data_IF_311341198317
#
_entry.id   IF_311341198317
#
_cell.length_a   1.000
_cell.length_b   1.000
_cell.length_c   1.000
_cell.angle_alpha   90.00
_cell.angle_beta   90.00
_cell.angle_gamma   90.00
#
_symmetry.space_group_name_H-M   'P 1'
#
loop_
_entity.id
_entity.type
_entity.pdbx_description
1 polymer ?
#
# COMPACT_ATOMS: atom_id res chain seq x y z
N UNK A 1 3.90 -19.30 5.78
CA UNK A 1 2.84 -18.78 6.53
C UNK A 1 3.18 -17.42 6.32
N UNK A 2 2.03 -16.39 5.66
CA UNK A 2 2.45 -15.30 5.63
C UNK A 2 1.87 -14.44 7.24
N UNK A 3 3.15 -15.00 8.00
CA UNK A 3 3.17 -14.56 9.41
C UNK A 3 3.98 -13.19 9.80
N UNK A 4 3.74 -11.98 9.61
CA UNK A 4 4.45 -10.71 9.27
C UNK A 4 4.58 -10.08 10.44
N UNK A 5 5.56 -9.31 10.86
CA UNK A 5 5.82 -7.91 11.58
C UNK A 5 5.08 -6.99 10.30
N UNK A 6 3.85 -6.95 9.92
CA UNK A 6 3.72 -6.07 8.82
C UNK A 6 3.04 -4.58 9.49
N UNK A 7 2.21 -4.88 10.50
CA UNK A 7 1.57 -3.09 10.69
C UNK A 7 2.27 -3.25 12.42
N UNK A 8 1.50 -1.76 13.22
CA UNK A 8 1.78 -1.49 14.68
C UNK A 8 0.51 -1.08 14.31
N UNK A 9 -0.51 -1.93 14.99
CA UNK A 9 -1.97 -1.93 15.22
C UNK A 9 -2.44 -0.53 15.84
N UNK A 10 -1.36 -0.12 16.97
CA UNK A 10 -1.88 1.44 17.62
C UNK A 10 -0.97 2.68 16.57
N UNK A 11 -0.27 2.11 15.85
CA UNK A 11 -0.31 3.57 14.87
C UNK A 11 -1.18 3.31 13.61
N UNK A 12 -2.20 2.25 13.23
CA UNK A 12 -3.00 2.54 12.57
C UNK A 12 -4.07 2.97 12.81
N UNK A 13 -4.35 2.36 14.13
CA UNK A 13 -5.70 3.35 15.29
C UNK A 13 -5.56 4.52 15.47
N UNK A 14 -4.41 5.01 15.20
CA UNK A 14 -4.11 6.49 15.19
C UNK A 14 -4.26 7.09 14.05
N UNK A 15 -3.41 6.83 12.96
CA UNK A 15 -3.51 7.51 11.88
C UNK A 15 -5.49 7.25 10.94
N UNK A 16 -5.99 6.17 11.12
CA UNK A 16 -7.44 6.19 10.96
C UNK A 16 -8.33 7.03 11.86
N UNK A 17 -8.11 7.65 12.93
CA UNK A 17 -8.17 8.82 13.76
C UNK A 17 -8.16 9.70 13.26
N UNK A 18 -6.59 10.54 12.92
CA UNK A 18 -6.50 11.81 12.91
C UNK A 18 -5.43 11.77 11.40
N UNK A 19 -5.96 12.44 10.24
CA UNK A 19 -5.22 12.94 9.13
C UNK A 19 -3.61 12.95 8.85
N UNK A 20 -3.57 13.95 10.06
CA UNK A 20 -2.48 14.97 10.04
C UNK A 20 -1.30 13.90 10.42
N UNK A 21 -1.06 12.79 11.17
CA UNK A 21 -0.73 12.36 12.38
C UNK A 21 0.22 11.23 11.05
N UNK A 22 1.25 11.39 11.01
CA UNK A 22 2.46 10.97 10.12
C UNK A 22 3.56 10.48 10.40
N UNK A 23 3.96 9.07 10.20
CA UNK A 23 5.41 8.71 10.65
C UNK A 23 6.15 8.06 9.46
N UNK A 24 6.91 7.67 9.66
CA UNK A 24 8.01 7.40 8.38
C UNK A 24 7.46 5.57 8.56
N UNK A 25 6.75 4.83 9.29
CA UNK A 25 6.18 3.71 9.23
C UNK A 25 4.51 3.96 8.09
N UNK A 26 4.14 5.08 8.34
CA UNK A 26 2.67 5.15 7.49
C UNK A 26 2.97 5.49 5.95
N UNK A 27 4.33 6.33 6.06
CA UNK A 27 4.55 6.56 4.91
C UNK A 27 5.41 5.16 3.80
N UNK A 28 5.89 4.17 4.85
CA UNK A 28 6.29 2.95 3.81
C UNK A 28 5.65 2.30 3.47
N UNK A 29 4.05 2.11 4.19
CA UNK A 29 2.80 1.48 3.66
C UNK A 29 2.35 2.25 2.56
N UNK A 30 2.11 3.21 2.31
CA UNK A 30 1.76 3.77 0.87
C UNK A 30 3.13 3.37 -0.14
N UNK A 31 4.31 3.23 -0.02
CA UNK A 31 5.16 2.79 -0.92
C UNK A 31 4.37 1.17 -1.00
N UNK A 32 5.03 0.67 -0.39
CA UNK A 32 4.37 -1.11 -0.75
C UNK A 32 3.20 -1.23 -1.12
N UNK A 33 1.81 -0.24 -1.00
CA UNK A 33 0.89 -0.93 -1.80
C UNK A 33 1.02 0.11 -3.10
N UNK A 34 1.94 0.23 -3.41
CA UNK A 34 2.73 1.25 -5.01
C UNK A 34 3.21 -0.26 -5.23
N UNK A 35 4.19 -0.88 -4.63
CA UNK A 35 5.20 -1.81 -5.44
C UNK A 35 4.28 -2.95 -5.64
N UNK A 36 3.28 -3.35 -4.65
CA UNK A 36 1.81 -4.36 -4.64
C UNK A 36 1.12 -4.39 -6.26
N UNK A 37 0.48 -3.17 -6.43
CA UNK A 37 -0.72 -2.73 -7.37
C UNK A 37 0.18 -2.59 -8.87
N UNK A 38 1.65 -1.92 -8.44
CA UNK A 38 2.16 -1.66 -9.81
C UNK A 38 3.09 -3.24 -10.60
N UNK A 39 3.77 -3.91 -9.54
CA UNK A 39 4.45 -5.04 -10.16
C UNK A 39 3.32 -5.95 -10.19
N UNK A 40 1.89 -6.51 -9.09
CA UNK A 40 1.49 -7.95 -9.32
C UNK A 40 1.01 -8.38 -10.37
N UNK A 41 0.63 -7.49 -11.63
CA UNK A 41 -0.27 -7.84 -12.89
C UNK A 41 1.34 -9.03 -13.62
N UNK A 42 2.42 -8.05 -13.57
CA UNK A 42 3.86 -8.93 -14.51
C UNK A 42 4.17 -9.77 -13.72
N UNK A 43 4.17 -9.36 -12.28
CA UNK A 43 5.03 -10.84 -11.25
C UNK A 43 4.14 -12.01 -10.93
N UNK A 44 2.79 -11.78 -11.50
CA UNK A 44 1.90 -12.81 -10.86
C UNK A 44 1.02 -13.13 -11.69
N UNK A 45 1.40 -13.43 -13.06
CA UNK A 45 1.06 -13.58 -14.18
C UNK A 45 -0.71 -14.85 -13.99
N UNK A 46 0.02 -15.25 -13.34
CA UNK A 46 -1.12 -16.64 -13.23
C UNK A 46 -2.42 -15.87 -12.44
N UNK A 47 -2.80 -15.18 -12.03
CA UNK A 47 -3.49 -14.15 -11.06
C UNK A 47 -4.45 -13.32 -12.25
N UNK A 48 -3.45 -13.02 -13.11
CA UNK A 48 -4.57 -12.64 -14.40
C UNK A 48 -4.59 -10.94 -14.15
N UNK A 49 -4.15 -10.44 -13.04
CA UNK A 49 -5.03 -9.11 -12.81
C UNK A 49 -5.38 -8.51 -13.90
N UNK A 50 -6.14 -7.31 -13.94
CA UNK A 50 -6.07 -6.52 -15.11
C UNK A 50 -6.39 -4.97 -13.97
N UNK A 51 -5.60 -4.01 -13.83
CA UNK A 51 -5.92 -2.84 -12.93
C UNK A 51 -6.62 -1.93 -13.79
N UNK A 52 -7.41 -1.05 -14.24
CA UNK A 52 -7.36 0.08 -14.74
C UNK A 52 -6.24 1.35 -14.19
N UNK A 53 -6.56 2.09 -15.09
CA UNK A 53 -5.55 2.99 -14.38
C UNK A 53 -6.25 3.76 -13.27
N UNK A 54 -7.36 4.03 -13.01
CA UNK A 54 -8.11 4.77 -12.20
C UNK A 54 -7.74 4.32 -10.70
N UNK A 55 -7.69 3.13 -10.79
CA UNK A 55 -7.43 2.33 -9.15
C UNK A 55 -5.86 2.12 -9.08
N UNK A 56 -4.82 2.44 -9.68
CA UNK A 56 -3.13 2.69 -9.28
C UNK A 56 -3.04 3.44 -8.04
N UNK A 57 -2.59 3.39 -7.52
CA UNK A 57 -2.16 4.18 -6.74
C UNK A 57 -1.04 5.42 -6.99
N UNK A 58 -1.34 6.60 -7.09
CA UNK A 58 -0.13 7.20 -7.19
C UNK A 58 -0.32 8.86 -6.41
N UNK A 59 1.14 9.13 -6.64
CA UNK A 59 1.21 10.75 -5.35
C UNK A 59 0.81 11.54 -6.63
N UNK A 60 0.81 12.84 -6.14
CA UNK A 60 0.31 13.86 -7.35
C UNK A 60 1.61 14.45 -8.29
N UNK A 61 1.06 14.15 -9.37
CA UNK A 61 1.99 14.65 -10.59
C UNK A 61 3.41 13.48 -10.66
N UNK A 62 3.51 12.41 -10.37
CA UNK A 62 4.37 11.54 -10.89
C UNK A 62 3.78 10.49 -11.71
#
# INVERSE_FOLDING_TARGET
>A
LNLRAYDFVSQELRAAEDPEFETFYTKNILLNEGIRAWMAPQDQPHEKFVFPEEVLPRGNAL
#
